data_IF_648589669347
#
_entry.id   IF_648589669347
#
_cell.length_a   1.000
_cell.length_b   1.000
_cell.length_c   1.000
_cell.angle_alpha   90.00
_cell.angle_beta   90.00
_cell.angle_gamma   90.00
#
_symmetry.space_group_name_H-M   'P 1'
#
loop_
_entity.id
_entity.type
_entity.pdbx_description
1 polymer ?
#
# COMPACT_ATOMS: atom_id res chain seq x y z
N UNK A 1 10.47 -1.86 18.58
CA UNK A 1 10.15 -2.24 17.19
C UNK A 1 9.13 -1.15 16.85
N UNK A 2 9.81 -0.16 15.23
CA UNK A 2 9.66 1.29 14.65
C UNK A 2 8.63 0.62 13.55
N UNK A 3 7.16 1.22 13.34
CA UNK A 3 6.73 1.39 12.18
C UNK A 3 7.20 2.86 11.49
N UNK A 4 7.25 1.83 9.99
CA UNK A 4 8.14 3.22 9.19
C UNK A 4 7.15 3.30 7.88
N UNK A 5 6.32 4.34 7.62
CA UNK A 5 5.37 4.50 6.51
C UNK A 5 6.02 5.58 5.45
N UNK A 6 5.75 4.97 4.28
CA UNK A 6 6.43 5.48 3.30
C UNK A 6 5.14 5.88 1.95
N UNK A 7 4.34 7.69 1.55
CA UNK A 7 3.90 7.74 1.22
C UNK A 7 4.11 7.06 -0.49
N UNK A 8 3.25 7.87 -1.30
CA UNK A 8 3.08 7.21 -2.85
C UNK A 8 3.90 7.76 -3.57
N UNK A 9 4.20 9.01 -2.77
CA UNK A 9 5.34 9.88 -3.57
C UNK A 9 6.80 9.18 -3.58
N UNK A 10 6.94 8.56 -2.11
CA UNK A 10 8.19 7.92 -1.58
C UNK A 10 8.34 6.58 -2.30
N UNK A 11 6.98 6.24 -2.68
CA UNK A 11 7.17 4.72 -3.80
C UNK A 11 6.59 4.94 -5.18
N UNK A 12 6.52 6.29 -5.78
CA UNK A 12 6.15 6.43 -6.70
C UNK A 12 6.66 5.47 -8.18
N UNK A 13 8.17 4.63 -7.72
CA UNK A 13 8.44 4.22 -8.82
C UNK A 13 9.70 3.46 -8.40
N UNK A 14 10.33 2.69 -9.75
CA UNK A 14 11.50 1.66 -9.41
C UNK A 14 12.46 2.28 -8.03
N UNK A 15 13.27 3.45 -8.76
CA UNK A 15 14.22 4.00 -8.13
C UNK A 15 13.83 4.14 -6.48
N UNK A 16 12.74 4.66 -6.45
CA UNK A 16 12.21 5.11 -5.11
C UNK A 16 11.65 3.80 -4.46
N UNK A 17 11.43 3.32 -4.93
CA UNK A 17 11.31 1.43 -4.04
C UNK A 17 13.04 1.20 -3.78
N UNK A 18 13.68 1.19 -4.88
CA UNK A 18 15.34 0.74 -4.18
C UNK A 18 15.72 1.71 -3.10
N UNK A 19 15.29 3.16 -3.21
CA UNK A 19 15.93 3.68 -2.04
C UNK A 19 15.47 3.43 -0.47
N UNK A 20 13.81 3.41 -0.89
CA UNK A 20 12.90 2.72 0.45
C UNK A 20 13.73 1.90 1.14
N UNK A 21 14.21 0.53 0.27
CA UNK A 21 14.85 -0.47 0.76
C UNK A 21 16.12 -0.38 1.55
N UNK A 22 17.17 0.56 1.03
CA UNK A 22 18.16 1.29 1.57
C UNK A 22 18.23 2.22 2.99
N UNK A 23 16.94 2.61 3.32
CA UNK A 23 16.33 3.10 4.35
C UNK A 23 16.02 2.39 5.51
N UNK A 24 15.62 1.22 5.66
CA UNK A 24 15.22 -0.16 6.22
C UNK A 24 16.12 -0.49 7.49
N UNK A 25 15.99 0.27 8.03
CA UNK A 25 17.18 -0.36 9.60
C UNK A 25 17.57 -1.88 9.70
N UNK A 26 18.19 -2.53 9.58
CA UNK A 26 18.96 -4.02 9.75
C UNK A 26 19.06 -5.09 11.29
N UNK A 27 19.23 -3.94 12.24
CA UNK A 27 19.54 -4.26 13.89
C UNK A 27 18.01 -4.39 14.45
N UNK A 28 17.17 -3.74 14.41
CA UNK A 28 15.85 -4.40 15.09
C UNK A 28 14.48 -4.75 14.42
N UNK A 29 14.11 -5.39 14.57
CA UNK A 29 12.41 -5.66 14.03
C UNK A 29 11.75 -4.40 13.45
N UNK A 30 11.13 -4.54 12.01
CA UNK A 30 10.20 -3.07 11.98
C UNK A 30 8.95 -3.65 11.27
N UNK A 31 8.00 -2.73 10.93
CA UNK A 31 6.96 -2.85 10.47
C UNK A 31 6.92 -1.54 9.44
N UNK A 32 6.89 -1.95 8.36
CA UNK A 32 6.84 -0.98 6.68
C UNK A 32 5.26 -0.69 6.39
N UNK A 33 4.93 0.32 6.59
CA UNK A 33 3.81 0.36 5.66
C UNK A 33 3.63 1.29 4.96
N UNK A 34 2.86 0.96 3.46
CA UNK A 34 3.47 1.42 2.12
C UNK A 34 1.47 2.18 1.85
N UNK A 35 1.83 2.96 0.81
CA UNK A 35 0.73 3.74 0.53
C UNK A 35 1.11 3.06 -1.26
N UNK A 36 0.26 3.21 -1.87
CA UNK A 36 -0.03 2.76 -3.50
C UNK A 36 0.61 3.71 -4.02
N UNK A 37 1.28 3.25 -5.09
CA UNK A 37 2.39 3.99 -5.75
C UNK A 37 1.97 5.27 -5.96
N UNK A 38 2.64 6.33 -6.63
CA UNK A 38 2.13 7.82 -7.39
C UNK A 38 1.55 8.19 -8.02
N UNK A 39 -0.35 8.34 -7.93
CA UNK A 39 -1.15 8.35 -9.10
C UNK A 39 -1.97 7.63 -8.92
N UNK A 40 -2.09 5.87 -8.67
CA UNK A 40 -2.34 4.82 -8.60
C UNK A 40 -3.68 5.05 -8.43
N UNK A 41 -3.99 5.35 -6.92
CA UNK A 41 -5.38 5.01 -5.93
C UNK A 41 -6.09 6.34 -7.47
N UNK A 42 -5.42 7.42 -7.35
CA UNK A 42 -6.49 8.11 -8.62
C UNK A 42 -7.06 7.44 -9.52
N UNK A 43 -6.24 7.14 -10.22
CA UNK A 43 -6.46 6.13 -11.53
C UNK A 43 -7.39 5.04 -10.95
N UNK A 44 -7.26 4.07 -9.81
CA UNK A 44 -8.19 3.08 -9.75
C UNK A 44 -9.71 3.84 -9.72
N UNK A 45 -9.37 4.76 -8.73
CA UNK A 45 -10.76 5.92 -8.50
C UNK A 45 -11.57 6.04 -9.70
N UNK A 46 -11.02 6.51 -10.80
CA UNK A 46 -11.48 7.16 -12.19
C UNK A 46 -11.54 5.98 -12.75
N UNK A 47 -11.21 4.71 -12.88
CA UNK A 47 -11.28 3.39 -13.74
C UNK A 47 -12.86 3.29 -13.03
N UNK A 48 -13.33 3.24 -11.64
CA UNK A 48 -14.20 2.84 -11.02
C UNK A 48 -15.25 3.75 -11.18
N UNK A 49 -15.21 5.04 -11.83
CA UNK A 49 -15.90 5.84 -11.67
C UNK A 49 -16.82 6.01 -13.34
N UNK A 50 -15.68 5.76 -13.97
CA UNK A 50 -16.10 5.36 -15.60
C UNK A 50 -16.93 3.70 -15.55
N UNK A 51 -16.62 3.11 -15.16
CA UNK A 51 -17.30 1.51 -14.66
C UNK A 51 -18.73 2.29 -14.78
N UNK A 52 -19.09 2.78 -13.29
CA UNK A 52 -19.86 3.64 -12.58
C UNK A 52 -21.28 3.93 -13.01
N UNK A 53 -20.19 5.01 -14.53
CA UNK A 53 -21.46 5.69 -15.22
C UNK A 53 -21.16 4.81 -16.89
N UNK A 54 -20.97 3.33 -16.69
CA UNK A 54 -21.43 2.66 -18.01
C UNK A 54 -20.28 2.91 -18.75
N UNK A 55 -19.14 3.22 -18.44
CA UNK A 55 -18.19 3.71 -19.62
C UNK A 55 -16.93 2.16 -20.00
N UNK A 56 -17.53 1.46 -19.59
CA UNK A 56 -16.82 -0.02 -19.68
C UNK A 56 -15.40 0.16 -20.65
N UNK A 57 -15.57 0.43 -21.80
CA UNK A 57 -14.88 0.46 -22.78
C UNK A 57 -13.68 1.65 -22.21
N UNK A 58 -13.77 2.42 -21.75
CA UNK A 58 -12.78 3.57 -21.39
C UNK A 58 -12.07 2.89 -19.96
N UNK A 59 -13.23 2.60 -19.25
CA UNK A 59 -12.44 2.08 -17.99
C UNK A 59 -11.43 0.89 -17.78
N UNK A 60 -11.61 -0.01 -19.29
CA UNK A 60 -10.99 -0.99 -19.61
C UNK A 60 -9.65 -0.40 -19.79
N UNK A 61 -9.77 0.61 -20.87
CA UNK A 61 -8.24 1.11 -21.82
C UNK A 61 -7.87 2.15 -20.28
N UNK A 62 -8.32 2.20 -19.50
CA UNK A 62 -7.47 3.16 -18.54
C UNK A 62 -6.72 2.14 -17.43
N UNK A 63 -7.59 1.26 -17.23
CA UNK A 63 -6.70 -0.18 -16.31
C UNK A 63 -5.55 -0.65 -17.45
N UNK A 64 -5.82 -0.90 -18.23
CA UNK A 64 -4.52 -0.99 -19.51
C UNK A 64 -3.89 -0.03 -19.62
N UNK A 65 -3.59 1.12 -19.19
CA UNK A 65 -2.46 2.27 -19.60
C UNK A 65 -1.99 2.07 -17.40
N UNK A 66 -2.66 1.91 -17.25
CA UNK A 66 -2.55 1.62 -15.41
C UNK A 66 -1.61 0.30 -15.85
N UNK A 67 -2.17 -0.54 -16.07
CA UNK A 67 -1.05 -1.97 -15.97
C UNK A 67 -0.03 -1.73 -16.98
N UNK A 68 0.35 -1.08 -17.81
CA UNK A 68 1.26 -1.13 -18.45
C UNK A 68 2.76 -0.04 -18.14
N UNK A 69 1.83 0.71 -17.19
CA UNK A 69 3.07 1.58 -16.63
C UNK A 69 3.77 0.81 -15.26
N UNK A 70 2.75 -0.41 -14.54
CA UNK A 70 2.80 -0.65 -13.27
C UNK A 70 4.07 -1.89 -13.74
N UNK A 71 4.20 -2.86 -15.31
CA UNK A 71 4.49 -3.63 -15.75
C UNK A 71 6.06 -3.23 -15.86
N UNK A 72 6.17 -1.68 -16.49
CA UNK A 72 7.58 -0.92 -16.83
C UNK A 72 8.21 -0.74 -15.16
N UNK A 73 7.09 -0.60 -14.47
CA UNK A 73 8.09 -0.31 -13.27
C UNK A 73 8.46 -1.76 -12.50
N UNK A 74 8.03 -2.70 -12.59
CA UNK A 74 8.40 -4.49 -12.65
C UNK A 74 9.41 -4.42 -13.28
N UNK A 75 10.15 -4.41 -14.48
CA UNK A 75 10.70 -4.32 -15.65
C UNK A 75 11.82 -3.79 -14.88
N UNK A 76 12.04 -2.77 -14.39
CA UNK A 76 12.83 -1.58 -14.00
C UNK A 76 12.88 -1.72 -12.75
N UNK A 77 12.67 -2.56 -12.00
CA UNK A 77 12.91 -2.76 -10.84
C UNK A 77 13.88 -3.28 -9.72
N UNK A 78 13.53 -4.68 -10.93
CA UNK A 78 14.52 -6.03 -10.39
C UNK A 78 15.82 -6.11 -11.22
N UNK A 79 16.60 -6.82 -10.80
CA UNK A 79 17.74 -7.12 -11.71
C UNK A 79 18.21 -8.10 -12.06
N UNK A 80 17.05 -9.13 -12.08
CA UNK A 80 17.50 -10.58 -12.37
C UNK A 80 16.05 -10.79 -12.99
N UNK A 81 16.44 -11.56 -14.23
CA UNK A 81 15.54 -12.08 -15.80
C UNK A 81 14.07 -12.83 -14.67
N UNK A 82 14.21 -13.05 -13.56
CA UNK A 82 13.62 -13.96 -12.58
C UNK A 82 12.70 -13.27 -12.24
N UNK A 83 13.35 -12.07 -10.74
CA UNK A 83 12.11 -11.42 -10.75
C UNK A 83 11.70 -10.71 -11.53
N UNK A 84 11.99 -9.76 -12.45
CA UNK A 84 11.76 -9.16 -13.65
C UNK A 84 10.04 -9.90 -14.02
N UNK A 85 10.77 -11.29 -14.31
CA UNK A 85 9.34 -12.08 -15.03
C UNK A 85 8.27 -11.90 -14.05
N UNK A 86 8.51 -12.69 -12.90
CA UNK A 86 7.73 -12.50 -11.48
C UNK A 86 6.78 -11.32 -11.14
N UNK A 87 7.75 -10.13 -11.43
CA UNK A 87 7.51 -8.77 -11.16
C UNK A 87 6.30 -8.79 -12.09
N UNK A 88 6.09 -8.66 -13.42
CA UNK A 88 5.32 -8.86 -14.20
C UNK A 88 4.33 -9.72 -14.64
N UNK A 89 4.13 -10.82 -14.05
CA UNK A 89 3.59 -11.96 -13.98
C UNK A 89 2.47 -11.03 -12.85
N UNK A 90 2.95 -11.05 -11.46
CA UNK A 90 2.16 -10.71 -10.48
C UNK A 90 1.09 -9.12 -11.08
N UNK A 91 1.38 -8.09 -11.74
CA UNK A 91 1.07 -7.20 -11.79
C UNK A 91 0.33 -7.25 -12.59
N UNK A 92 0.44 -8.42 -13.95
CA UNK A 92 -0.49 -9.23 -14.46
C UNK A 92 -2.12 -10.03 -13.60
N UNK A 93 -1.85 -10.84 -12.77
CA UNK A 93 -2.65 -11.39 -12.13
C UNK A 93 -3.73 -10.07 -11.05
N UNK A 94 -2.98 -9.14 -10.46
CA UNK A 94 -3.93 -8.03 -9.92
C UNK A 94 -4.18 -7.26 -11.03
N UNK A 95 -3.99 -6.87 -12.04
CA UNK A 95 -4.90 -6.56 -13.07
C UNK A 95 -6.06 -7.14 -13.93
N UNK A 96 -5.57 -8.13 -13.99
CA UNK A 96 -6.64 -9.08 -14.45
C UNK A 96 -7.87 -9.45 -13.48
N UNK A 97 -7.62 -9.14 -12.10
CA UNK A 97 -8.45 -8.98 -11.23
C UNK A 97 -9.41 -7.82 -11.16
N UNK A 98 -9.34 -6.65 -11.49
CA UNK A 98 -9.67 -5.57 -12.27
C UNK A 98 -10.45 -5.58 -13.00
N UNK A 99 -9.94 -6.56 -14.31
CA UNK A 99 -10.46 -6.70 -15.32
C UNK A 99 -11.73 -7.11 -15.72
N UNK A 100 -11.47 -8.51 -15.08
CA UNK A 100 -13.01 -9.33 -14.25
C UNK A 100 -14.07 -8.76 -13.58
N UNK A 101 -13.56 -7.65 -12.71
CA UNK A 101 -14.34 -7.14 -11.92
C UNK A 101 -15.29 -6.11 -13.08
N UNK A 102 -14.53 -5.47 -14.18
CA UNK A 102 -14.95 -4.53 -15.04
C UNK A 102 -16.16 -5.40 -16.00
N UNK A 103 -15.89 -6.35 -16.11
CA UNK A 103 -16.90 -7.36 -17.23
C UNK A 103 -17.44 -7.90 -16.83
N UNK A 104 -17.97 -8.63 -15.79
CA UNK A 104 -18.80 -9.57 -15.09
C UNK A 104 -19.57 -8.70 -14.98
N UNK A 105 -19.97 -7.43 -14.71
CA UNK A 105 -21.09 -6.82 -14.62
C UNK A 105 -20.35 -5.97 -13.25
N UNK A 106 -19.95 -4.69 -13.49
CA UNK A 106 -19.21 -3.86 -11.62
C UNK A 106 -20.51 -3.73 -11.28
N UNK A 107 -20.16 -3.60 -10.12
CA UNK A 107 -21.43 -3.76 -8.69
C UNK A 107 -20.24 -2.29 -7.96
N UNK A 108 -20.96 -1.64 -7.68
CA UNK A 108 -20.37 -0.37 -6.62
C UNK A 108 -19.50 -0.91 -5.59
N UNK A 109 -20.00 -2.05 -4.87
CA UNK A 109 -19.78 -2.52 -3.77
C UNK A 109 -18.38 -3.37 -4.38
N UNK A 110 -18.19 -3.33 -5.11
CA UNK A 110 -16.16 -3.56 -5.43
C UNK A 110 -15.45 -2.41 -5.94
N UNK A 111 -15.66 -1.23 -5.68
CA UNK A 111 -15.32 0.14 -5.87
C UNK A 111 -13.75 -0.08 -4.98
N UNK A 112 -13.93 -0.42 -3.46
CA UNK A 112 -13.32 -0.25 -2.64
C UNK A 112 -12.10 -1.64 -2.78
N UNK A 113 -12.64 -2.80 -3.08
CA UNK A 113 -11.84 -4.03 -3.78
C UNK A 113 -11.01 -3.24 -4.55
N UNK A 114 -11.39 -3.04 -5.78
CA UNK A 114 -10.38 -2.09 -7.04
C UNK A 114 -9.22 -1.52 -6.57
N UNK A 115 -9.94 -0.04 -5.49
CA UNK A 115 -8.99 0.83 -5.64
C UNK A 115 -7.74 0.00 -3.89
N UNK A 116 -8.16 -0.75 -3.83
CA UNK A 116 -6.91 -1.77 -2.49
C UNK A 116 -6.01 -2.08 -3.61
N UNK A 117 -6.40 -2.43 -4.41
CA UNK A 117 -5.16 -3.56 -5.20
C UNK A 117 -4.19 -2.49 -5.22
N UNK A 118 -4.37 -1.15 -5.63
CA UNK A 118 -3.29 -0.49 -5.96
C UNK A 118 -1.99 -0.37 -4.49
N UNK A 119 -2.77 -0.74 -2.93
CA UNK A 119 -1.92 -0.41 -1.66
C UNK A 119 -1.02 -1.95 -2.21
N UNK A 120 -1.80 -3.24 -2.41
CA UNK A 120 -1.34 -4.65 -2.61
C UNK A 120 -0.23 -4.48 -3.96
N UNK A 121 -0.30 -4.00 -5.07
CA UNK A 121 0.46 -3.72 -6.16
C UNK A 121 2.00 -3.29 -5.15
N UNK A 122 1.75 -2.00 -4.81
CA UNK A 122 3.52 -1.27 -3.98
C UNK A 122 3.76 -2.51 -2.94
N UNK A 123 3.12 -2.72 -2.21
CA UNK A 123 3.47 -3.76 -1.15
C UNK A 123 4.13 -5.26 -1.58
N UNK A 124 3.21 -6.03 -3.12
CA UNK A 124 4.08 -7.00 -3.81
C UNK A 124 5.23 -6.73 -4.01
N UNK A 125 5.29 -5.67 -4.85
CA UNK A 125 6.25 -5.52 -5.38
C UNK A 125 7.59 -4.88 -4.80
N UNK A 126 7.51 -4.33 -4.02
CA UNK A 126 8.52 -4.14 -2.85
C UNK A 126 9.03 -5.33 -1.69
N UNK A 127 8.17 -6.04 -1.40
CA UNK A 127 8.22 -7.62 -0.94
C UNK A 127 9.33 -8.32 -1.98
N UNK A 128 8.89 -8.63 -2.84
CA UNK A 128 9.45 -9.00 -3.97
C UNK A 128 11.05 -8.48 -4.01
N UNK A 129 11.06 -7.52 -3.85
CA UNK A 129 12.27 -6.75 -4.11
C UNK A 129 12.83 -6.72 -2.73
N UNK A 130 12.89 -6.82 -1.45
CA UNK A 130 13.40 -7.48 -0.60
C UNK A 130 13.89 -8.55 -0.33
N UNK A 131 13.01 -9.73 -0.78
CA UNK A 131 13.37 -11.12 -1.11
C UNK A 131 14.20 -11.68 -2.05
N UNK A 132 14.72 -10.17 -3.16
CA UNK A 132 15.73 -10.59 -4.31
C UNK A 132 17.25 -9.95 -3.69
N UNK A 133 16.93 -8.97 -3.08
CA UNK A 133 17.99 -8.75 -2.03
C UNK A 133 18.52 -9.39 -0.66
N UNK A 134 17.31 -10.46 -0.68
CA UNK A 134 17.40 -11.66 0.44
C UNK A 134 17.44 -11.17 2.06
N UNK A 135 17.17 -10.13 2.26
CA UNK A 135 16.34 -9.56 3.23
C UNK A 135 15.17 -10.48 4.11
N UNK A 136 15.26 -10.51 4.99
CA UNK A 136 14.38 -11.21 5.66
C UNK A 136 12.91 -10.42 5.50
N UNK A 137 12.31 -10.51 4.82
CA UNK A 137 10.91 -9.91 5.12
C UNK A 137 9.59 -11.18 4.96
N UNK A 138 8.43 -10.12 5.19
CA UNK A 138 7.33 -11.05 5.28
C UNK A 138 6.80 -10.25 4.90
N UNK A 139 5.46 -10.75 3.87
CA UNK A 139 4.14 -9.59 3.61
C UNK A 139 3.38 -10.20 4.35
N UNK A 140 2.59 -9.09 5.68
CA UNK A 140 1.40 -9.21 6.30
C UNK A 140 0.38 -8.65 5.97
N UNK A 141 -0.63 -9.43 5.11
CA UNK A 141 -1.72 -8.32 4.55
C UNK A 141 -2.96 -7.78 5.62
N UNK A 142 -2.98 -6.53 5.41
CA UNK A 142 -3.41 -5.53 5.83
C UNK A 142 -5.53 -5.92 6.30
N UNK A 143 -5.82 -6.35 4.92
CA UNK A 143 -7.49 -7.07 5.18
C UNK A 143 -7.24 -7.81 6.38
N UNK A 144 -6.42 -8.67 6.68
CA UNK A 144 -6.07 -10.00 8.00
C UNK A 144 -6.56 -9.62 9.25
N UNK A 145 -5.88 -8.35 9.24
CA UNK A 145 -6.36 -7.75 11.04
C UNK A 145 -6.40 -6.38 10.74
N UNK A 146 -6.41 -5.52 10.27
CA UNK A 146 -6.96 -3.95 9.93
C UNK A 146 -8.71 -3.98 9.56
N UNK A 147 -9.50 -3.58 10.94
CA UNK A 147 -10.45 -3.68 10.64
C UNK A 147 -11.22 -2.02 11.07
N UNK A 148 -12.28 -1.77 10.83
CA UNK A 148 -13.32 -0.57 11.27
C UNK A 148 -14.30 -0.93 11.85
N UNK A 149 -15.23 -0.57 13.18
CA UNK A 149 -16.55 -0.44 13.65
C UNK A 149 -17.32 -0.16 12.55
N UNK A 150 -18.86 -0.08 13.23
CA UNK A 150 -20.38 0.40 12.26
C UNK A 150 -20.06 1.85 12.16
N UNK A 151 -19.01 2.57 13.05
CA UNK A 151 -18.84 4.02 13.26
C UNK A 151 -17.89 4.25 12.37
N UNK A 152 -17.11 3.50 12.22
CA UNK A 152 -15.73 3.93 11.13
C UNK A 152 -14.53 3.76 12.16
N UNK A 153 -14.55 3.57 13.39
CA UNK A 153 -13.22 3.82 14.41
C UNK A 153 -12.67 2.52 14.20
N UNK A 154 -11.51 2.20 14.65
CA UNK A 154 -10.74 1.17 14.67
C UNK A 154 -10.77 0.23 15.67
N UNK A 155 -11.37 -1.00 15.27
CA UNK A 155 -11.66 -2.47 16.21
C UNK A 155 -10.19 -2.62 16.98
N UNK A 156 -9.67 -1.89 17.91
CA UNK A 156 -8.44 -2.08 18.20
C UNK A 156 -8.15 -3.58 18.88
N UNK A 157 -8.95 -4.00 19.79
CA UNK A 157 -8.94 -5.66 20.39
C UNK A 157 -8.73 -6.13 19.20
N UNK A 158 -9.32 -6.41 17.95
CA UNK A 158 -9.65 -7.01 16.72
C UNK A 158 -8.32 -7.42 16.17
N UNK A 159 -7.79 -5.76 15.58
CA UNK A 159 -6.51 -5.16 15.23
C UNK A 159 -5.30 -5.98 15.68
N UNK A 160 -5.36 -5.78 17.05
CA UNK A 160 -4.09 -6.31 17.97
C UNK A 160 -4.16 -7.58 18.30
N UNK A 161 -5.11 -8.18 18.39
CA UNK A 161 -5.07 -9.57 18.98
C UNK A 161 -4.50 -10.76 17.27
N UNK A 162 -5.04 -10.12 15.66
CA UNK A 162 -4.70 -10.71 14.23
C UNK A 162 -3.72 -10.14 14.10
N UNK A 163 -3.20 -9.06 14.55
CA UNK A 163 -2.11 -8.44 14.29
C UNK A 163 -0.67 -9.41 15.43
N UNK A 164 -0.48 -9.25 16.10
CA UNK A 164 0.45 -9.89 16.95
C UNK A 164 0.10 -11.59 16.30
N UNK A 165 -0.50 -12.03 16.15
CA UNK A 165 -0.76 -13.63 15.30
C UNK A 165 0.02 -13.59 13.91
N UNK A 166 -0.02 -12.44 13.45
CA UNK A 166 0.40 -12.52 12.15
C UNK A 166 1.98 -12.42 12.14
N UNK A 167 2.51 -11.89 13.36
CA UNK A 167 3.88 -11.09 13.35
C UNK A 167 4.61 -12.46 14.03
N UNK A 168 4.05 -13.53 15.19
CA UNK A 168 4.60 -14.66 15.86
C UNK A 168 4.39 -15.36 14.67
N UNK A 169 3.40 -15.82 13.59
CA UNK A 169 3.55 -16.91 12.43
C UNK A 169 4.87 -16.41 12.01
N UNK A 170 5.97 -15.52 12.30
CA UNK A 170 6.79 -15.13 11.13
C UNK A 170 8.31 -14.97 12.31
N UNK A 171 8.87 -16.17 12.90
CA UNK A 171 9.30 -15.19 14.24
C UNK A 171 11.25 -14.85 13.57
N UNK A 172 11.06 -15.19 12.70
CA UNK A 172 12.58 -14.99 11.67
C UNK A 172 12.79 -13.96 11.10
N UNK A 173 11.22 -13.05 10.53
CA UNK A 173 11.15 -11.94 9.84
C UNK A 173 12.33 -11.22 10.44
N UNK A 174 12.71 -10.39 10.58
CA UNK A 174 13.27 -8.47 10.24
C UNK A 174 12.69 -7.21 10.14
N UNK A 175 11.71 -7.90 8.92
CA UNK A 175 10.76 -6.73 8.18
C UNK A 175 9.50 -7.15 7.78
N UNK A 176 8.52 -6.41 8.05
CA UNK A 176 7.16 -6.62 8.19
C UNK A 176 6.52 -5.71 7.15
N UNK A 177 6.31 -6.25 6.04
CA UNK A 177 5.64 -5.13 4.89
C UNK A 177 3.72 -5.48 4.79
N UNK A 178 3.42 -4.45 4.99
CA UNK A 178 2.02 -4.25 5.12
C UNK A 178 1.18 -2.85 4.59
N UNK A 179 0.10 -3.04 3.86
CA UNK A 179 -0.43 -2.59 3.30
C UNK A 179 -0.81 -0.83 4.01
N UNK A 180 -1.02 0.22 3.80
CA UNK A 180 -1.79 1.13 4.38
C UNK A 180 -2.70 1.33 3.65
N UNK A 181 -3.90 2.12 4.24
CA UNK A 181 -5.09 2.40 3.96
C UNK A 181 -6.10 1.96 3.81
N UNK A 182 -6.37 0.63 3.56
CA UNK A 182 -6.90 -0.12 3.28
C UNK A 182 -7.48 -0.94 4.78
N UNK A 183 -8.99 -1.61 4.87
CA UNK A 183 -9.81 -2.40 6.24
C UNK A 183 -10.30 -3.19 5.56
N UNK A 184 -10.75 -3.89 6.58
CA UNK A 184 -12.36 -4.33 6.61
C UNK A 184 -12.99 -3.63 7.17
N UNK A 185 -14.56 -3.29 7.02
CA UNK A 185 -15.62 -2.85 7.78
C UNK A 185 -16.29 -4.17 8.51
N UNK A 186 -17.69 -3.10 9.07
CA UNK A 186 -17.59 -4.03 10.51
C UNK A 186 -18.55 -4.98 9.49
N UNK A 187 -18.91 -4.84 8.64
CA UNK A 187 -19.56 -6.12 7.37
C UNK A 187 -18.44 -7.28 7.10
N UNK A 188 -17.22 -7.06 7.13
CA UNK A 188 -16.04 -7.63 6.69
C UNK A 188 -15.92 -7.42 5.35
N UNK A 189 -16.57 -6.65 4.48
CA UNK A 189 -16.07 -6.32 3.56
C UNK A 189 -14.77 -5.22 3.14
N UNK A 190 -14.46 -5.47 1.92
CA UNK A 190 -13.11 -4.43 2.18
C UNK A 190 -13.40 -2.91 2.13
N UNK A 191 -12.84 -2.38 2.54
CA UNK A 191 -13.42 -1.23 2.68
C UNK A 191 -11.65 0.10 2.69
N UNK A 192 -11.99 1.33 3.32
CA UNK A 192 -10.73 2.46 3.31
C UNK A 192 -10.93 3.38 4.37
N UNK A 193 -9.70 3.37 5.05
CA UNK A 193 -9.43 4.38 6.24
C UNK A 193 -9.62 6.07 5.69
N UNK A 194 -9.97 6.27 4.91
CA UNK A 194 -9.90 7.57 3.69
C UNK A 194 -8.95 8.42 3.22
N UNK A 195 -8.87 9.67 2.98
CA UNK A 195 -7.51 10.49 3.35
C UNK A 195 -6.66 10.52 4.29
N UNK A 196 -5.12 10.35 3.64
CA UNK A 196 -4.37 10.08 4.91
C UNK A 196 -4.40 8.37 5.34
N UNK A 197 -5.38 7.58 5.15
CA UNK A 197 -5.62 6.10 5.87
C UNK A 197 -4.31 5.54 5.96
N UNK A 198 -3.44 5.50 5.17
CA UNK A 198 -1.83 5.08 5.14
C UNK A 198 -1.01 5.77 6.67
N UNK A 199 -1.16 6.57 7.02
CA UNK A 199 -0.38 7.59 8.29
C UNK A 199 -1.22 7.45 8.93
N UNK A 200 -2.34 6.42 9.46
CA UNK A 200 -3.35 5.79 10.16
C UNK A 200 -3.43 5.08 10.51
N UNK A 201 -2.79 4.22 9.37
CA UNK A 201 -2.84 2.56 9.42
C UNK A 201 -1.54 2.84 10.34
N UNK A 202 -0.64 3.53 10.11
CA UNK A 202 0.50 3.38 10.97
C UNK A 202 0.71 3.70 12.07
N UNK A 203 0.02 4.49 12.97
CA UNK A 203 -0.76 5.23 14.16
C UNK A 203 -1.28 3.98 14.67
N UNK A 204 -2.36 3.65 14.26
CA UNK A 204 -3.26 2.67 14.29
C UNK A 204 -2.06 1.07 15.42
N UNK A 205 -1.16 0.87 14.11
CA UNK A 205 -0.22 -0.35 14.23
C UNK A 205 0.33 -0.41 15.17
N UNK A 206 1.62 1.28 15.20
CA UNK A 206 1.88 1.86 16.43
C UNK A 206 1.59 1.35 17.93
N UNK A 207 0.20 2.17 17.94
CA UNK A 207 -0.69 1.76 19.07
C UNK A 207 -0.74 0.78 19.99
N UNK A 208 -1.43 -0.41 18.64
CA UNK A 208 -1.57 -1.93 19.34
C UNK A 208 -0.69 -2.53 19.40
N UNK A 209 0.68 -2.30 18.98
CA UNK A 209 2.01 -2.82 19.11
C UNK A 209 2.86 -2.55 20.22
N UNK A 210 2.41 -1.28 20.93
CA UNK A 210 2.89 -1.07 21.72
C UNK A 210 4.71 -0.28 21.02
N UNK A 211 4.49 0.68 19.82
CA UNK A 211 6.31 0.71 19.29
C UNK A 211 6.75 1.62 19.72
N UNK A 212 7.98 1.87 20.04
CA UNK A 212 8.90 2.80 20.39
C UNK A 212 8.62 3.96 19.30
N UNK A 213 7.98 4.27 18.26
CA UNK A 213 8.52 5.21 17.32
C UNK A 213 7.50 4.81 15.96
N UNK A 214 6.31 5.89 15.50
CA UNK A 214 6.31 5.79 14.11
C UNK A 214 6.71 7.00 13.71
N UNK A 215 7.14 6.48 12.24
CA UNK A 215 8.28 7.37 11.05
C UNK A 215 7.52 7.63 10.26
N UNK A 216 7.02 8.82 9.30
CA UNK A 216 6.27 8.95 8.29
C UNK A 216 7.40 9.68 7.13
N UNK A 217 7.77 8.61 6.65
CA UNK A 217 8.28 9.29 5.39
C UNK A 217 7.53 9.64 4.36
N UNK A 218 7.56 11.31 3.80
CA UNK A 218 7.00 12.02 3.18
C UNK A 218 8.27 12.86 2.49
N UNK A 219 7.49 13.47 1.44
CA UNK A 219 8.53 14.36 0.19
C UNK A 219 9.05 15.61 0.80
N UNK A 220 8.93 16.18 1.75
CA UNK A 220 8.71 17.26 2.40
C UNK A 220 9.82 16.95 3.98
N UNK A 221 10.33 17.89 4.37
CA UNK A 221 11.28 17.61 5.56
C UNK A 221 10.13 18.08 6.65
N UNK A 222 9.75 17.09 7.46
CA UNK A 222 8.70 17.18 8.68
C UNK A 222 7.85 17.66 8.02
N UNK A 223 6.95 18.62 9.01
CA UNK A 223 5.91 19.36 9.12
C UNK A 223 6.48 20.74 9.33
N UNK A 224 6.12 21.63 8.29
CA UNK A 224 6.29 23.26 8.28
C UNK A 224 5.54 23.93 9.11
N UNK A 225 6.06 25.13 9.24
CA UNK A 225 5.06 26.19 9.89
C UNK A 225 3.91 26.57 8.66
N UNK A 226 3.74 26.28 7.37
CA UNK A 226 2.78 26.61 6.43
C UNK A 226 2.82 25.66 5.47
N UNK A 227 1.74 25.72 4.62
CA UNK A 227 2.40 24.41 3.65
C UNK A 227 3.49 25.50 2.56
N UNK A 228 4.44 24.71 2.07
CA UNK A 228 5.75 25.03 1.25
C UNK A 228 5.12 25.33 -0.07
N UNK A 229 3.99 24.73 -0.53
CA UNK A 229 3.11 24.79 -1.98
C UNK A 229 2.77 26.24 -2.49
N UNK A 230 2.06 26.80 -1.56
CA UNK A 230 1.42 27.58 -1.67
C UNK A 230 2.25 28.88 -0.95
N UNK A 231 3.45 28.91 0.03
CA UNK A 231 4.12 29.68 1.01
C UNK A 231 5.23 29.79 0.29
N UNK A 232 6.08 30.50 0.35
CA UNK A 232 7.23 30.56 0.11
C UNK A 232 8.44 30.54 1.38
N UNK A 233 9.38 29.93 1.39
CA UNK A 233 10.71 30.28 2.49
C UNK A 233 9.61 29.76 4.02
N UNK A 234 8.85 28.68 3.94
CA UNK A 234 8.59 27.79 4.81
C UNK A 234 9.90 27.19 5.45
N UNK A 235 9.57 27.48 7.22
CA UNK A 235 10.83 26.01 7.74
C UNK A 235 10.38 24.87 8.00
N UNK A 236 11.08 24.23 8.38
CA UNK A 236 10.56 22.78 9.32
C UNK A 236 10.37 23.67 11.11
N UNK A 237 9.27 22.77 11.45
CA UNK A 237 9.24 23.19 13.19
C UNK A 237 9.97 22.40 14.05
#
# INVERSE_FOLDING_TARGET
MKVLKFGGTSVGNADRLRKVSTLLPENEPIIVVLSAMAGTTNGLVEITGLAQAGRMLEATEKAKELENKHIKTAEELFKTKKYRKRGEEFVGILFHRITSKLTDGYNQNETNAIIALGEQLSVGLFHMLLTEQGKKAVYVPALEYMRVDKDGEPDYFYIEQNLKRLLHANPFASIHVTEGFICRNANGQVDNLGRGGSDYTAAIIGNVINANEVQIWTDIDGVHNNDPRFVSNTFPL
#
